data_IF_875623204171
#
_entry.id   IF_875623204171
#
_cell.length_a   1.000
_cell.length_b   1.000
_cell.length_c   1.000
_cell.angle_alpha   90.00
_cell.angle_beta   90.00
_cell.angle_gamma   90.00
#
_symmetry.space_group_name_H-M   'P 1'
#
loop_
_entity.id
_entity.type
_entity.pdbx_description
1 polymer ?
#
# COMPACT_ATOMS: atom_id res chain seq x y z
N UNK A 1 -1.41 -20.87 -17.87
CA UNK A 1 -1.73 -19.02 -17.67
C UNK A 1 -0.32 -18.53 -17.22
N UNK A 2 0.06 -17.48 -17.26
CA UNK A 2 1.19 -16.69 -17.14
C UNK A 2 0.73 -15.24 -16.74
N UNK A 3 1.64 -14.92 -15.21
CA UNK A 3 0.99 -13.32 -15.25
C UNK A 3 2.25 -13.01 -14.79
N UNK A 4 1.96 -11.42 -14.58
CA UNK A 4 3.63 -10.48 -14.47
C UNK A 4 4.01 -10.39 -12.87
N UNK A 5 5.17 -9.79 -12.95
CA UNK A 5 5.41 -10.36 -11.98
C UNK A 5 5.15 -9.37 -10.70
N UNK A 6 4.44 -8.43 -11.05
CA UNK A 6 4.03 -7.53 -9.99
C UNK A 6 2.66 -7.99 -9.39
N UNK A 7 2.02 -8.66 -10.04
CA UNK A 7 1.01 -9.21 -8.97
C UNK A 7 1.41 -10.41 -8.39
N UNK A 8 2.68 -11.20 -8.14
CA UNK A 8 3.26 -12.01 -7.32
C UNK A 8 3.29 -11.01 -6.15
N UNK A 9 4.43 -10.07 -6.63
CA UNK A 9 4.71 -8.78 -5.65
C UNK A 9 3.13 -8.17 -5.10
N UNK A 10 2.47 -7.76 -5.63
CA UNK A 10 1.57 -7.01 -4.80
C UNK A 10 0.62 -8.11 -4.11
N UNK A 11 0.80 -9.28 -4.39
CA UNK A 11 -0.16 -10.81 -3.62
C UNK A 11 0.64 -10.88 -2.04
N UNK A 12 2.26 -10.76 -2.70
CA UNK A 12 3.35 -11.10 -1.26
C UNK A 12 2.84 -9.98 -0.26
N UNK A 13 2.77 -8.97 -0.62
CA UNK A 13 2.59 -7.54 0.09
C UNK A 13 1.62 -7.52 0.73
N UNK A 14 0.87 -8.26 0.44
CA UNK A 14 -0.73 -8.00 1.05
C UNK A 14 -1.28 -6.33 0.38
N UNK A 15 -0.65 -6.04 -0.90
CA UNK A 15 -0.87 -4.74 -1.76
C UNK A 15 -2.70 -5.22 -2.40
N UNK A 16 -3.68 -4.64 -1.90
CA UNK A 16 -4.73 -4.78 -2.84
C UNK A 16 -5.22 -3.92 -4.04
N UNK A 17 -5.47 -4.80 -5.03
CA UNK A 17 -5.88 -3.88 -6.29
C UNK A 17 -6.31 -2.74 -6.59
N UNK A 18 -7.11 -2.65 -5.39
CA UNK A 18 -7.77 -0.95 -4.74
C UNK A 18 -6.87 0.11 -4.41
N UNK A 19 -6.01 -0.13 -3.62
CA UNK A 19 -4.68 0.28 -3.43
C UNK A 19 -3.73 0.31 -3.96
N UNK A 20 -3.09 -0.30 -5.46
CA UNK A 20 -2.10 -0.17 -6.06
C UNK A 20 -2.97 0.90 -7.33
N UNK A 21 -4.18 0.47 -7.66
CA UNK A 21 -5.09 1.44 -8.64
C UNK A 21 -5.02 2.94 -7.96
N UNK A 22 -5.54 2.97 -7.12
CA UNK A 22 -5.27 4.62 -6.38
C UNK A 22 -4.36 5.30 -6.17
N UNK A 23 -3.21 4.81 -5.83
CA UNK A 23 -2.31 5.08 -5.58
C UNK A 23 -1.00 5.12 -7.61
N UNK A 24 -1.31 4.88 -8.30
CA UNK A 24 -1.11 4.97 -9.96
C UNK A 24 -1.69 5.83 -10.69
N UNK A 25 -3.42 5.86 -10.05
CA UNK A 25 -4.43 6.47 -10.72
C UNK A 25 -5.20 5.54 -12.17
N UNK A 26 -5.38 4.26 -11.62
CA UNK A 26 -5.83 3.31 -12.52
C UNK A 26 -6.94 2.61 -11.68
N UNK A 27 -7.90 2.08 -12.43
CA UNK A 27 -9.08 1.44 -11.63
C UNK A 27 -8.29 0.04 -11.77
N UNK A 28 -9.22 -0.84 -9.97
CA UNK A 28 -8.91 -2.21 -9.84
C UNK A 28 -9.10 -3.12 -10.98
N UNK A 29 -9.93 -2.82 -12.05
CA UNK A 29 -10.13 -3.53 -13.24
C UNK A 29 -8.87 -3.66 -13.90
N UNK A 30 -8.37 -2.64 -14.28
CA UNK A 30 -7.51 -1.94 -15.14
C UNK A 30 -6.16 -2.79 -14.53
N UNK A 31 -5.67 -2.84 -13.32
CA UNK A 31 -4.91 -3.64 -12.37
C UNK A 31 -5.04 -5.34 -13.01
N UNK A 32 -6.57 -5.72 -12.69
CA UNK A 32 -6.27 -7.25 -12.76
C UNK A 32 -5.94 -7.52 -14.39
N UNK A 33 -6.11 -6.34 -15.70
CA UNK A 33 -5.91 -6.73 -17.00
C UNK A 33 -4.33 -6.59 -17.24
N UNK A 34 -4.05 -5.78 -16.32
CA UNK A 34 -2.33 -5.86 -16.84
C UNK A 34 -1.77 -6.95 -16.07
N UNK A 35 -2.39 -7.53 -15.04
CA UNK A 35 -1.61 -8.87 -14.18
C UNK A 35 -1.64 -9.79 -15.22
N UNK A 36 -3.00 -10.14 -15.86
CA UNK A 36 -3.09 -11.18 -16.81
C UNK A 36 -2.72 -11.31 -18.57
N UNK A 37 -2.68 -10.08 -18.79
CA UNK A 37 -2.41 -9.58 -20.22
C UNK A 37 -0.93 -9.96 -20.59
N UNK A 38 -1.10 -10.31 -21.76
CA UNK A 38 0.40 -11.27 -22.55
C UNK A 38 1.47 -10.02 -22.91
N UNK A 39 0.70 -9.10 -23.39
CA UNK A 39 1.49 -7.99 -24.30
C UNK A 39 1.92 -6.78 -23.61
N UNK A 40 2.98 -6.17 -24.06
CA UNK A 40 3.93 -5.78 -23.09
C UNK A 40 3.01 -4.06 -23.40
N UNK A 41 2.87 -3.82 -22.38
CA UNK A 41 2.02 -2.45 -21.92
C UNK A 41 3.06 -0.79 -22.45
N UNK A 42 2.19 -0.21 -22.99
CA UNK A 42 2.65 1.38 -22.86
C UNK A 42 3.63 1.64 -21.80
N UNK A 43 4.94 2.25 -21.88
CA UNK A 43 5.96 2.98 -20.84
C UNK A 43 5.24 3.48 -19.94
N UNK A 44 4.52 4.57 -20.36
CA UNK A 44 3.31 5.07 -19.55
C UNK A 44 2.76 4.44 -18.39
N UNK A 45 2.00 3.74 -19.32
CA UNK A 45 1.52 2.48 -17.93
C UNK A 45 2.53 1.69 -17.09
N UNK A 46 3.35 1.27 -17.31
CA UNK A 46 4.65 0.49 -17.00
C UNK A 46 5.07 2.00 -15.91
N UNK A 47 5.34 3.33 -15.71
CA UNK A 47 5.93 3.98 -15.31
C UNK A 47 4.75 4.31 -14.01
N UNK A 48 3.21 4.52 -14.44
CA UNK A 48 2.46 4.38 -13.28
C UNK A 48 2.25 3.48 -12.27
N UNK A 49 2.45 2.03 -12.71
CA UNK A 49 2.78 1.43 -11.77
C UNK A 49 3.79 1.14 -10.83
N UNK A 50 4.90 1.05 -11.36
CA UNK A 50 5.94 1.70 -10.75
C UNK A 50 6.00 2.60 -9.55
N UNK A 51 5.40 4.15 -10.03
CA UNK A 51 5.36 5.00 -8.92
C UNK A 51 4.07 4.93 -7.88
N UNK A 52 3.24 3.81 -8.19
CA UNK A 52 1.87 3.38 -8.04
C UNK A 52 2.81 2.66 -6.50
N UNK A 53 3.95 1.99 -6.35
CA UNK A 53 4.41 0.83 -5.72
C UNK A 53 5.05 1.83 -4.76
N UNK A 54 5.94 2.97 -5.41
CA UNK A 54 7.19 3.69 -4.81
C UNK A 54 6.20 4.58 -3.55
N UNK A 55 4.77 4.74 -4.35
CA UNK A 55 3.95 5.57 -3.18
C UNK A 55 3.51 5.05 -2.45
N UNK A 56 3.01 3.52 -2.12
CA UNK A 56 2.71 3.02 -1.23
C UNK A 56 3.56 2.83 -0.75
N UNK A 57 5.12 2.08 -0.38
CA UNK A 57 6.37 1.99 0.28
C UNK A 57 6.47 3.62 0.97
N UNK A 58 6.48 4.29 0.35
CA UNK A 58 6.38 5.61 1.08
C UNK A 58 5.77 5.86 2.58
N UNK A 59 4.08 5.71 1.89
CA UNK A 59 3.44 5.44 2.77
C UNK A 59 2.98 4.43 3.90
N UNK A 60 3.42 3.56 3.46
CA UNK A 60 4.02 2.49 4.49
C UNK A 60 4.91 2.43 5.76
N UNK A 61 6.09 3.35 5.24
CA UNK A 61 7.12 3.99 5.62
C UNK A 61 7.12 4.78 6.61
N UNK A 62 6.14 5.76 6.48
CA UNK A 62 5.76 6.72 7.26
C UNK A 62 4.87 6.86 8.36
N UNK A 63 3.68 5.38 7.86
CA UNK A 63 2.77 5.09 9.30
C UNK A 63 3.89 4.16 10.03
N UNK A 64 4.70 3.25 9.36
CA UNK A 64 5.50 2.22 10.43
C UNK A 64 6.29 3.10 11.50
N UNK A 65 6.65 4.50 10.93
CA UNK A 65 7.89 5.27 11.66
C UNK A 65 6.95 6.13 12.97
N UNK A 66 5.91 6.71 12.44
CA UNK A 66 4.38 7.21 13.13
C UNK A 66 4.10 6.02 13.95
N UNK A 67 3.52 5.13 13.81
CA UNK A 67 2.91 3.90 15.06
C UNK A 67 4.69 3.80 15.83
N UNK A 68 5.74 3.19 15.80
CA UNK A 68 6.65 3.48 16.02
C UNK A 68 7.09 4.49 17.43
N UNK A 69 7.12 5.83 16.90
CA UNK A 69 6.92 6.65 17.89
C UNK A 69 5.87 7.00 18.66
N UNK A 70 4.36 6.65 18.00
CA UNK A 70 3.42 6.42 19.10
C UNK A 70 3.33 5.62 20.18
N UNK A 71 4.14 4.27 19.90
CA UNK A 71 4.16 3.20 20.56
C UNK A 71 5.41 3.62 21.66
N UNK A 72 6.30 4.36 21.38
CA UNK A 72 7.61 4.87 21.95
C UNK A 72 6.93 5.36 23.37
N UNK A 73 5.77 6.41 23.30
CA UNK A 73 5.55 7.63 23.87
C UNK A 73 4.57 6.84 24.84
N UNK A 74 4.06 5.93 24.39
CA UNK A 74 3.08 5.11 25.23
C UNK A 74 3.22 3.78 25.40
N UNK A 75 5.01 3.48 25.48
CA UNK A 75 5.10 1.35 25.67
C UNK A 75 4.55 1.27 27.21
N UNK A 76 5.33 2.18 28.06
CA UNK A 76 4.83 1.63 29.63
C UNK A 76 3.81 2.28 30.33
N UNK A 77 2.50 2.84 29.53
CA UNK A 77 1.40 2.60 29.49
C UNK A 77 0.24 2.28 29.42
N UNK A 78 0.58 1.32 28.12
CA UNK A 78 -0.32 0.27 27.27
C UNK A 78 -1.62 -0.12 28.21
N UNK A 79 -1.46 -0.13 28.92
CA UNK A 79 -2.61 -0.62 30.26
C UNK A 79 -3.41 -0.03 31.35
N UNK A 80 -3.15 1.70 30.83
CA UNK A 80 -3.81 2.47 31.85
C UNK A 80 -5.26 2.85 31.25
N UNK A 81 -6.27 2.77 32.21
CA UNK A 81 -7.20 3.28 31.92
C UNK A 81 -7.40 4.55 31.77
N UNK A 82 -8.05 4.71 30.46
CA UNK A 82 -7.90 6.44 29.90
C UNK A 82 -8.99 6.92 29.87
N UNK A 83 -9.73 7.63 29.77
CA UNK A 83 -11.07 8.29 29.56
C UNK A 83 -11.61 8.14 28.06
N UNK A 84 -12.91 8.48 28.19
CA UNK A 84 -13.05 8.27 26.37
C UNK A 84 -12.81 9.93 25.98
N UNK A 85 -12.59 10.74 26.41
CA UNK A 85 -12.14 12.06 25.97
C UNK A 85 -10.91 12.17 25.19
N UNK A 86 -9.81 11.46 25.08
CA UNK A 86 -8.69 11.14 25.02
C UNK A 86 -8.56 10.42 23.41
N UNK A 87 -9.78 10.04 22.66
CA UNK A 87 -9.64 9.19 21.56
C UNK A 87 -9.95 10.66 20.71
N UNK A 88 -9.80 11.40 21.05
CA UNK A 88 -9.66 12.80 19.77
C UNK A 88 -8.32 13.31 19.12
N UNK A 89 -7.33 12.67 19.79
CA UNK A 89 -5.84 12.81 19.13
C UNK A 89 -5.43 12.64 17.89
#
# INVERSE_FOLDING_TARGET
>A
MKVRKFRILRLRHHVSMVELGRACGLSAQRISELELSEGVPEQETIQKIQNGFERILTERMEDAERLHLEYQRCRNALMQRVGEDEYEL
#
